data_IF_085400153463
#
_entry.id   IF_085400153463
#
_cell.length_a   1.000
_cell.length_b   1.000
_cell.length_c   1.000
_cell.angle_alpha   90.00
_cell.angle_beta   90.00
_cell.angle_gamma   90.00
#
_symmetry.space_group_name_H-M   'P 1'
#
loop_
_entity.id
_entity.type
_entity.pdbx_description
1 polymer ?
#
# COMPACT_ATOMS: atom_id res chain seq x y z
N UNK A 1 -21.83 -11.84 9.48
CA UNK A 1 -21.07 -10.72 9.25
C UNK A 1 -21.08 -9.88 10.10
N UNK A 2 -19.67 -8.90 9.88
CA UNK A 2 -19.16 -8.31 11.19
C UNK A 2 -19.46 -6.77 10.49
N UNK A 3 -20.09 -5.81 11.66
CA UNK A 3 -20.58 -4.82 11.21
C UNK A 3 -19.33 -3.85 10.34
N UNK A 4 -18.11 -4.25 10.59
CA UNK A 4 -16.95 -3.08 10.23
C UNK A 4 -16.28 -3.67 8.99
N UNK A 5 -16.90 -4.56 8.72
CA UNK A 5 -16.64 -5.89 6.93
C UNK A 5 -17.50 -5.70 6.17
N UNK A 6 -16.56 -4.81 4.83
CA UNK A 6 -17.59 -5.24 4.02
C UNK A 6 -17.37 -6.17 2.96
N UNK A 7 -15.88 -6.35 3.09
CA UNK A 7 -15.19 -7.94 1.95
C UNK A 7 -14.61 -8.86 2.99
N UNK A 8 -14.22 -9.71 2.40
CA UNK A 8 -13.73 -10.57 3.44
C UNK A 8 -12.20 -11.15 2.10
N UNK A 9 -11.27 -10.37 3.14
CA UNK A 9 -9.53 -10.16 2.64
C UNK A 9 -8.77 -11.17 2.84
N UNK A 10 -8.62 -12.26 3.58
CA UNK A 10 -8.11 -13.72 3.96
C UNK A 10 -7.13 -14.00 2.91
N UNK A 11 -7.71 -13.88 1.37
CA UNK A 11 -6.96 -14.05 0.29
C UNK A 11 -6.21 -12.73 -0.06
N UNK A 12 -4.56 -13.05 -0.63
CA UNK A 12 -4.14 -11.56 -0.92
C UNK A 12 -4.58 -11.04 -1.97
N UNK A 13 -4.03 -9.75 -2.22
CA UNK A 13 -4.09 -9.26 -3.78
C UNK A 13 -5.45 -8.79 -3.83
N UNK A 14 -6.53 -9.49 -3.18
CA UNK A 14 -7.91 -8.91 -3.96
C UNK A 14 -8.71 -7.33 -3.21
N UNK A 15 -8.06 -7.28 -1.82
CA UNK A 15 -8.06 -6.13 -1.13
C UNK A 15 -8.67 -4.94 -1.91
N UNK A 16 -7.29 -4.41 -2.83
CA UNK A 16 -6.77 -3.03 -3.75
C UNK A 16 -8.03 -3.16 -4.62
N UNK A 17 -8.43 -4.46 -5.46
CA UNK A 17 -9.23 -4.29 -6.32
C UNK A 17 -10.84 -4.35 -5.42
N UNK A 18 -10.99 -4.41 -4.73
CA UNK A 18 -12.48 -3.86 -3.55
C UNK A 18 -12.30 -2.53 -3.48
N UNK A 19 -11.46 -1.75 -3.47
CA UNK A 19 -11.07 -0.49 -2.62
C UNK A 19 -11.53 0.30 -3.75
N UNK A 20 -10.84 -0.04 -4.75
CA UNK A 20 -11.01 0.75 -6.45
C UNK A 20 -12.48 0.64 -6.69
N UNK A 21 -13.04 -0.51 -6.82
CA UNK A 21 -14.33 -0.21 -6.61
C UNK A 21 -15.00 0.49 -5.69
N UNK A 22 -14.80 0.53 -5.05
CA UNK A 22 -15.45 1.69 -3.46
C UNK A 22 -15.35 2.82 -4.34
N UNK A 23 -14.16 3.32 -4.11
CA UNK A 23 -13.50 4.17 -4.99
C UNK A 23 -14.04 4.88 -6.03
N UNK A 24 -14.46 4.26 -6.80
CA UNK A 24 -15.32 4.54 -8.56
C UNK A 24 -16.60 4.35 -8.03
N UNK A 25 -16.83 3.69 -7.13
CA UNK A 25 -18.69 4.31 -7.01
C UNK A 25 -18.96 5.30 -6.71
N UNK A 26 -17.82 6.42 -4.94
CA UNK A 26 -18.17 6.98 -4.40
C UNK A 26 -17.23 8.16 -5.50
N UNK A 27 -16.65 8.05 -6.27
CA UNK A 27 -16.46 9.33 -7.20
C UNK A 27 -17.26 9.36 -8.55
N UNK A 28 -17.66 8.16 -8.80
CA UNK A 28 -18.66 8.49 -10.26
C UNK A 28 -20.23 8.04 -10.06
N UNK A 29 -20.38 7.49 -8.97
CA UNK A 29 -21.79 7.07 -8.75
C UNK A 29 -22.78 8.02 -7.49
N UNK A 30 -21.74 7.89 -6.93
CA UNK A 30 -22.66 8.58 -5.55
C UNK A 30 -22.05 9.76 -5.43
N UNK A 31 -21.07 10.03 -6.14
CA UNK A 31 -20.77 11.52 -5.93
C UNK A 31 -20.44 12.51 -4.38
N UNK A 32 -19.92 11.52 -3.66
CA UNK A 32 -19.74 11.65 -2.33
C UNK A 32 -17.81 11.67 -1.91
N UNK A 33 -18.16 12.29 -0.68
CA UNK A 33 -16.99 13.27 -0.14
C UNK A 33 -16.19 11.65 0.26
N UNK A 34 -17.01 10.93 0.53
CA UNK A 34 -15.95 9.56 1.45
C UNK A 34 -14.36 9.51 0.66
N UNK A 35 -13.64 8.90 0.83
CA UNK A 35 -12.50 8.49 0.67
C UNK A 35 -11.83 7.33 1.18
N UNK A 36 -11.24 6.11 0.32
CA UNK A 36 -11.38 5.07 0.46
C UNK A 36 -9.99 4.64 0.63
N UNK A 37 -9.30 3.93 2.09
CA UNK A 37 -8.10 3.92 2.12
C UNK A 37 -7.77 1.87 2.41
N UNK A 38 -6.99 1.77 1.65
CA UNK A 38 -6.76 0.19 1.70
C UNK A 38 -5.01 -0.37 1.81
N UNK A 39 -4.98 -0.83 2.82
CA UNK A 39 -3.39 -1.44 3.96
C UNK A 39 -3.17 -2.77 2.97
N UNK A 40 -2.33 -3.09 2.32
CA UNK A 40 -1.44 -3.83 1.54
C UNK A 40 -0.05 -4.04 2.48
N UNK A 41 0.56 -5.47 2.42
CA UNK A 41 1.80 -5.77 2.80
C UNK A 41 2.82 -5.75 1.36
N UNK A 42 3.69 -5.84 1.81
CA UNK A 42 4.64 -5.68 0.96
C UNK A 42 5.19 -7.03 -0.34
N UNK A 43 4.53 -8.45 0.77
CA UNK A 43 4.63 -9.87 -0.07
C UNK A 43 3.33 -9.85 -0.98
N UNK A 44 1.96 -9.10 -0.44
CA UNK A 44 0.73 -9.40 -1.07
C UNK A 44 1.44 -8.50 -2.67
N UNK A 45 1.93 -7.31 -2.81
CA UNK A 45 2.33 -6.93 -3.75
C UNK A 45 3.08 -7.90 -4.87
N UNK A 46 3.31 -8.91 -4.06
CA UNK A 46 3.71 -9.82 -5.55
C UNK A 46 2.43 -10.60 -6.30
N UNK A 47 1.32 -10.56 -5.93
CA UNK A 47 0.21 -10.55 -6.72
C UNK A 47 -0.38 -9.74 -7.86
N UNK A 48 -0.64 -10.74 -9.26
CA UNK A 48 -0.76 -9.67 -10.16
C UNK A 48 -1.97 -9.15 -10.24
N UNK A 49 -3.26 -9.27 -9.71
CA UNK A 49 -4.57 -8.70 -9.80
C UNK A 49 -4.13 -6.94 -8.85
N UNK A 50 -3.08 -7.48 -7.44
CA UNK A 50 -2.69 -5.54 -7.04
C UNK A 50 -2.44 -4.66 -8.27
N UNK A 51 -1.57 -5.55 -9.53
CA UNK A 51 -1.05 -4.82 -10.35
C UNK A 51 -2.26 -3.76 -11.36
N UNK A 52 -2.97 -4.84 -11.64
CA UNK A 52 -4.72 -4.83 -12.18
C UNK A 52 -5.27 -3.79 -11.60
N UNK A 53 -5.28 -3.69 -10.38
CA UNK A 53 -6.19 -2.50 -9.35
C UNK A 53 -5.25 -1.24 -9.33
N UNK A 54 -4.04 -1.35 -9.22
CA UNK A 54 -2.81 -0.33 -9.74
C UNK A 54 -3.36 0.28 -11.01
N UNK A 55 -3.55 0.14 -12.21
CA UNK A 55 -3.28 -0.13 -13.44
C UNK A 55 -4.31 1.00 -13.56
N UNK A 56 -6.08 0.14 -12.87
CA UNK A 56 -7.62 1.00 -12.77
C UNK A 56 -7.46 1.95 -12.45
N UNK A 57 -7.23 2.43 -11.36
CA UNK A 57 -7.22 3.40 -10.44
C UNK A 57 -6.43 4.71 -11.18
N UNK A 58 -4.88 4.02 -11.79
CA UNK A 58 -4.36 5.48 -12.26
C UNK A 58 -4.86 5.68 -13.41
N UNK A 59 -5.76 5.13 -14.07
CA UNK A 59 -6.37 5.15 -15.16
C UNK A 59 -7.68 5.79 -15.39
N UNK A 60 -8.89 5.43 -13.93
CA UNK A 60 -9.58 6.12 -13.79
C UNK A 60 -9.82 7.55 -12.95
N UNK A 61 -8.13 7.78 -12.48
CA UNK A 61 -7.85 8.87 -12.06
C UNK A 61 -8.56 9.05 -10.00
N UNK A 62 -8.52 8.04 -9.84
CA UNK A 62 -9.27 7.78 -8.39
C UNK A 62 -8.66 8.63 -7.11
N UNK A 63 -8.45 9.79 -7.39
CA UNK A 63 -7.78 10.75 -6.36
C UNK A 63 -8.59 10.80 -4.86
N UNK A 64 -9.49 10.38 -4.97
CA UNK A 64 -10.22 9.70 -3.23
C UNK A 64 -9.90 7.86 -3.00
N UNK A 65 -9.11 7.58 -3.54
CA UNK A 65 -8.30 5.96 -3.88
C UNK A 65 -7.04 6.50 -2.70
N UNK A 66 -6.65 6.08 -1.58
CA UNK A 66 -5.39 5.62 -1.34
C UNK A 66 -4.40 4.42 -0.64
N UNK A 67 -3.61 3.55 -1.40
CA UNK A 67 -3.19 2.48 -0.66
C UNK A 67 -2.08 2.53 0.24
N UNK A 68 -1.64 2.29 0.77
CA UNK A 68 -0.61 2.04 2.29
C UNK A 68 0.06 0.47 1.80
N UNK A 69 1.13 0.81 1.56
CA UNK A 69 1.74 -0.53 1.44
C UNK A 69 2.66 -0.55 2.69
N UNK A 70 2.71 -1.43 3.33
CA UNK A 70 3.13 -1.68 4.77
C UNK A 70 5.03 -2.65 3.89
N UNK A 71 6.06 -1.73 4.18
CA UNK A 71 6.92 -2.62 3.23
C UNK A 71 7.87 -2.97 4.65
N UNK A 72 7.48 -3.83 5.35
CA UNK A 72 7.67 -4.33 6.83
C UNK A 72 9.25 -5.32 6.61
N UNK A 73 9.47 -6.26 4.98
CA UNK A 73 10.66 -6.28 4.79
C UNK A 73 10.28 -7.90 4.73
N UNK A 74 9.25 -8.17 5.22
CA UNK A 74 9.47 -9.67 5.32
C UNK A 74 8.19 -10.41 5.07
N UNK A 75 7.82 -11.38 4.12
CA UNK A 75 6.29 -12.35 3.91
C UNK A 75 6.30 -13.35 4.65
N UNK A 76 5.75 -14.16 4.33
CA UNK A 76 5.31 -15.07 5.24
C UNK A 76 6.05 -16.25 5.81
N UNK A 77 7.36 -16.68 4.63
CA UNK A 77 8.65 -17.73 5.00
C UNK A 77 9.74 -17.12 5.01
N UNK A 78 9.69 -16.07 3.95
CA UNK A 78 11.33 -15.71 3.56
C UNK A 78 11.03 -13.85 3.24
N UNK A 79 11.93 -12.86 3.41
CA UNK A 79 12.17 -11.85 2.94
C UNK A 79 10.96 -11.62 1.91
N UNK A 80 10.29 -10.38 1.97
CA UNK A 80 9.59 -9.82 0.42
C UNK A 80 10.71 -9.69 -0.94
N UNK A 81 10.43 -9.55 -1.71
CA UNK A 81 11.51 -9.49 -3.20
C UNK A 81 12.18 -8.35 -2.72
N UNK A 82 11.61 -7.37 -2.94
CA UNK A 82 11.94 -6.06 -2.81
C UNK A 82 12.81 -5.84 -1.41
N UNK A 83 12.44 -6.29 -0.21
CA UNK A 83 12.99 -5.92 1.32
C UNK A 83 12.73 -4.28 1.62
N UNK A 84 13.37 -3.59 1.80
CA UNK A 84 13.59 -2.49 2.18
C UNK A 84 13.62 -1.55 0.67
N UNK A 85 13.66 -1.96 -0.43
CA UNK A 85 14.44 -1.15 -1.80
C UNK A 85 13.56 -0.18 -1.69
N UNK A 86 12.77 0.44 -0.70
CA UNK A 86 11.25 1.30 -0.91
C UNK A 86 11.17 2.48 -2.29
N UNK A 87 12.17 2.77 -2.76
CA UNK A 87 12.63 3.17 -3.94
C UNK A 87 12.01 2.62 -5.07
N UNK A 88 12.27 0.87 -5.27
CA UNK A 88 11.56 0.52 -6.14
C UNK A 88 10.77 0.73 -6.33
N UNK A 89 9.58 0.32 -4.76
CA UNK A 89 8.20 0.33 -4.85
C UNK A 89 7.46 1.67 -5.16
N UNK A 90 8.36 2.92 -4.68
CA UNK A 90 7.66 4.04 -5.58
C UNK A 90 8.10 4.19 -7.04
N UNK A 91 9.08 3.78 -7.77
CA UNK A 91 8.99 3.31 -9.29
C UNK A 91 7.92 3.32 -9.75
N UNK A 92 7.65 1.95 -9.37
CA UNK A 92 6.19 0.97 -9.66
C UNK A 92 5.04 1.79 -9.09
N UNK A 93 4.97 2.18 -8.78
CA UNK A 93 3.80 2.92 -8.28
C UNK A 93 3.56 3.92 -9.33
N UNK A 94 4.64 4.83 -9.27
CA UNK A 94 4.94 5.80 -10.44
C UNK A 94 4.32 5.30 -11.84
N UNK A 95 4.95 4.48 -12.07
CA UNK A 95 4.64 4.17 -13.14
C UNK A 95 2.98 3.54 -13.64
N UNK A 96 1.99 3.26 -12.58
CA UNK A 96 0.75 2.72 -12.88
C UNK A 96 0.04 3.96 -12.70
N UNK A 97 1.23 5.03 -12.35
CA UNK A 97 -0.16 6.71 -12.64
C UNK A 97 -0.18 7.18 -11.21
N UNK A 98 0.28 6.42 -10.19
CA UNK A 98 0.04 6.87 -8.72
C UNK A 98 0.52 8.20 -8.61
N UNK A 99 0.57 9.04 -7.35
CA UNK A 99 1.40 9.75 -6.39
C UNK A 99 2.10 9.23 -5.57
N UNK A 100 3.39 8.96 -4.94
CA UNK A 100 3.76 8.39 -4.40
C UNK A 100 4.20 9.15 -3.59
N UNK A 101 4.34 8.74 -2.14
CA UNK A 101 5.12 9.32 -0.75
C UNK A 101 5.81 8.15 -0.08
N UNK A 102 7.18 8.18 0.04
CA UNK A 102 7.42 7.45 0.87
C UNK A 102 7.88 7.88 2.56
N UNK A 103 7.65 7.08 3.33
CA UNK A 103 7.51 7.75 4.75
C UNK A 103 8.35 6.62 5.28
N UNK A 104 8.68 7.16 7.22
CA UNK A 104 8.63 6.05 7.90
C UNK A 104 7.00 5.60 8.57
N UNK A 105 7.29 4.92 8.45
CA UNK A 105 5.80 4.01 8.88
C UNK A 105 5.85 4.01 10.47
N UNK A 106 6.45 4.13 11.08
CA UNK A 106 6.87 4.35 12.53
C UNK A 106 6.69 6.10 12.55
N UNK A 107 6.85 6.37 12.05
CA UNK A 107 6.06 8.31 12.14
C UNK A 107 4.84 8.30 11.70
N UNK A 108 4.36 8.96 12.93
CA UNK A 108 2.89 9.38 13.07
C UNK A 108 2.58 10.77 12.04
N UNK A 109 3.77 11.35 12.21
CA UNK A 109 3.78 13.06 11.88
C UNK A 109 3.60 12.84 9.99
N UNK A 110 4.30 12.00 9.99
CA UNK A 110 5.11 11.66 8.46
C UNK A 110 3.96 10.97 7.69
N UNK A 111 2.98 10.24 8.20
CA UNK A 111 2.21 9.71 8.13
C UNK A 111 0.94 10.74 7.95
N UNK A 112 0.75 11.25 9.08
CA UNK A 112 -0.33 12.55 9.11
C UNK A 112 -0.36 13.40 7.69
N UNK A 113 1.00 13.89 7.66
CA UNK A 113 1.48 14.50 6.42
C UNK A 113 1.15 13.69 4.67
N UNK A 114 1.27 12.70 4.94
CA UNK A 114 1.27 11.80 3.75
C UNK A 114 -0.02 11.56 3.21
N UNK A 115 -1.30 11.07 4.34
CA UNK A 115 -2.32 11.19 4.16
C UNK A 115 -3.61 11.76 3.29
N UNK A 116 -2.69 13.83 3.01
CA UNK A 116 -3.43 14.74 2.57
C UNK A 116 -3.80 14.34 1.11
N UNK A 117 -3.46 13.25 0.12
CA UNK A 117 -3.00 13.09 -1.19
C UNK A 117 -3.08 14.02 -1.81
N UNK A 118 -3.55 13.76 -3.23
CA UNK A 118 -3.43 15.07 -4.18
C UNK A 118 -4.57 14.63 -5.30
N UNK A 119 -4.92 15.68 -5.91
CA UNK A 119 -6.42 15.85 -7.01
C UNK A 119 -5.47 14.92 -8.39
N UNK A 120 -6.92 14.37 -8.54
CA UNK A 120 -6.30 13.66 -10.17
C UNK A 120 -5.24 12.61 -10.69
N UNK A 121 -5.07 11.92 -9.41
CA UNK A 121 -4.15 10.81 -9.06
C UNK A 121 -4.24 10.12 -7.98
N UNK A 122 -4.76 8.95 -7.97
CA UNK A 122 -4.59 7.69 -7.19
C UNK A 122 -3.16 8.03 -5.90
N UNK A 123 -3.19 8.18 -4.73
CA UNK A 123 -1.92 7.92 -3.91
C UNK A 123 -1.29 6.65 -3.09
N UNK A 124 -0.62 6.36 -3.82
CA UNK A 124 0.67 5.65 -2.68
C UNK A 124 1.21 5.71 -1.80
N UNK A 125 1.09 5.38 -0.10
CA UNK A 125 1.76 5.60 1.00
C UNK A 125 2.84 4.57 0.80
N UNK A 126 3.99 4.74 0.73
CA UNK A 126 5.08 3.25 0.93
C UNK A 126 5.63 3.51 1.99
N UNK A 127 5.16 2.75 3.29
CA UNK A 127 5.63 3.28 4.47
C UNK A 127 6.54 1.96 4.41
N UNK A 128 7.38 2.57 5.17
CA UNK A 128 8.54 1.50 5.55
C UNK A 128 8.61 1.13 7.16
N UNK A 129 8.68 0.22 7.56
CA UNK A 129 8.34 -0.46 8.73
C UNK A 129 8.92 -1.67 9.17
N UNK A 130 8.97 -2.01 10.36
CA UNK A 130 9.79 -3.21 10.48
C UNK A 130 8.79 -4.01 11.28
N UNK A 131 8.46 -5.35 11.29
CA UNK A 131 7.65 -6.31 10.94
C UNK A 131 8.20 -7.07 12.25
N UNK A 132 7.33 -6.77 13.42
CA UNK A 132 7.40 -7.26 15.12
C UNK A 132 7.71 -5.69 15.91
N UNK A 133 7.43 -4.60 15.41
CA UNK A 133 8.03 -2.87 16.11
C UNK A 133 7.87 -3.73 16.91
N UNK A 134 8.02 -2.89 18.30
CA UNK A 134 7.80 -2.76 19.79
C UNK A 134 8.05 -3.88 20.53
N UNK A 135 8.12 -5.30 19.98
CA UNK A 135 8.71 -6.61 20.57
C UNK A 135 10.10 -6.63 20.27
N UNK A 136 10.88 -6.72 21.44
CA UNK A 136 12.13 -6.93 21.71
C UNK A 136 12.34 -8.56 21.56
N UNK A 137 13.31 -8.81 20.80
CA UNK A 137 13.64 -9.95 20.43
C UNK A 137 12.96 -10.63 18.95
N UNK A 138 11.82 -10.22 18.59
CA UNK A 138 11.00 -10.56 17.75
C UNK A 138 11.28 -9.69 16.11
N UNK A 139 11.20 -8.52 16.10
CA UNK A 139 11.97 -7.31 14.91
C UNK A 139 13.30 -8.10 14.97
N UNK A 140 13.22 -8.78 13.66
CA UNK A 140 14.39 -9.11 13.03
C UNK A 140 14.27 -7.85 11.99
N UNK A 141 15.79 -7.04 12.47
CA UNK A 141 16.89 -6.72 11.63
C UNK A 141 17.89 -7.40 11.39
N UNK A 142 17.09 -8.37 10.23
CA UNK A 142 18.23 -9.24 9.59
C UNK A 142 19.16 -8.22 8.96
N UNK A 143 20.64 -8.75 9.04
CA UNK A 143 21.94 -8.23 8.18
C UNK A 143 21.39 -7.51 7.35
N UNK A 144 21.72 -6.48 6.79
CA UNK A 144 22.04 -5.97 5.08
C UNK A 144 22.77 -6.88 4.62
N UNK A 145 22.90 -7.41 3.19
CA UNK A 145 23.76 -8.02 2.80
C UNK A 145 24.86 -7.37 2.44
N UNK A 146 26.09 -7.63 2.47
CA UNK A 146 27.44 -7.04 2.60
C UNK A 146 27.10 -6.86 1.19
N UNK A 147 27.77 -5.71 0.61
CA UNK A 147 28.12 -5.07 -0.55
C UNK A 147 28.85 -5.74 -1.48
N UNK A 148 29.09 -7.23 -1.87
CA UNK A 148 30.50 -7.93 -2.53
C UNK A 148 29.37 -8.92 -3.29
N UNK A 149 28.97 -8.49 -4.64
CA UNK A 149 28.60 -8.88 -5.74
C UNK A 149 28.67 -8.19 -7.02
#
# INVERSE_FOLDING_TARGET
RQEFTDVATGSLGQGLGAAAGMAYTGKNFDKASYRVYCLLGDGETSEGSVWEAMNFAGLYKLDNLTAIIDVNRLGQSDPAPLQHKVEIYQKRCEAFGWHTVVVDGHSVEELCKAFTGVKGQPTAIIAKTFKGKGITGACKALPQPSADH
#
